data_IF_415033063792
#
_entry.id   IF_415033063792
#
_cell.length_a   1.000
_cell.length_b   1.000
_cell.length_c   1.000
_cell.angle_alpha   90.00
_cell.angle_beta   90.00
_cell.angle_gamma   90.00
#
_symmetry.space_group_name_H-M   'P 1'
#
loop_
_entity.id
_entity.type
_entity.pdbx_description
1 polymer ?
#
# COMPACT_ATOMS: atom_id res chain seq x y z
N UNK A 1 18.10 -31.11 -16.11
CA UNK A 1 17.90 -29.66 -16.14
C UNK A 1 16.70 -29.24 -17.01
N UNK A 2 15.65 -28.70 -16.39
CA UNK A 2 14.46 -28.14 -17.03
C UNK A 2 13.62 -27.36 -16.01
N UNK A 3 12.86 -26.36 -16.44
CA UNK A 3 11.79 -25.77 -15.62
C UNK A 3 10.61 -26.75 -15.50
N UNK A 4 10.29 -27.17 -14.28
CA UNK A 4 9.14 -28.03 -13.91
C UNK A 4 7.82 -27.26 -13.77
N UNK A 5 7.91 -25.94 -13.57
CA UNK A 5 6.82 -24.98 -13.59
C UNK A 5 7.38 -23.67 -14.11
N UNK A 6 6.82 -23.17 -15.20
CA UNK A 6 7.16 -21.85 -15.74
C UNK A 6 6.74 -20.73 -14.79
N UNK A 7 7.26 -19.53 -15.04
CA UNK A 7 6.75 -18.30 -14.42
C UNK A 7 5.24 -18.17 -14.70
N UNK A 8 4.46 -17.82 -13.69
CA UNK A 8 3.01 -17.61 -13.86
C UNK A 8 2.68 -16.13 -14.08
N UNK A 9 1.72 -15.86 -14.97
CA UNK A 9 1.10 -14.53 -15.14
C UNK A 9 0.42 -14.08 -13.82
N UNK A 10 0.51 -12.78 -13.51
CA UNK A 10 -0.09 -12.20 -12.30
C UNK A 10 -0.88 -10.95 -12.63
N UNK A 11 -2.20 -11.01 -12.45
CA UNK A 11 -3.07 -9.80 -12.38
C UNK A 11 -3.30 -9.36 -10.94
N UNK A 12 -2.97 -8.11 -10.63
CA UNK A 12 -3.21 -7.43 -9.36
C UNK A 12 -3.55 -5.93 -9.64
N UNK A 13 -3.27 -5.04 -8.69
CA UNK A 13 -3.42 -3.58 -8.76
C UNK A 13 -2.35 -2.90 -7.90
N UNK A 14 -2.21 -1.58 -7.94
CA UNK A 14 -1.37 -0.85 -6.96
C UNK A 14 -1.75 -1.18 -5.50
N UNK A 15 -0.86 -0.89 -4.54
CA UNK A 15 -1.21 -1.02 -3.13
C UNK A 15 -1.35 -2.47 -2.68
N UNK A 16 -0.52 -3.38 -3.20
CA UNK A 16 -0.44 -4.76 -2.73
C UNK A 16 0.95 -5.36 -3.01
N UNK A 17 1.45 -6.20 -2.10
CA UNK A 17 2.68 -6.97 -2.33
C UNK A 17 2.44 -8.11 -3.32
N UNK A 18 3.35 -8.26 -4.29
CA UNK A 18 3.26 -9.27 -5.34
C UNK A 18 4.45 -10.23 -5.27
N UNK A 19 4.19 -11.52 -5.08
CA UNK A 19 5.19 -12.59 -5.25
C UNK A 19 4.89 -13.40 -6.51
N UNK A 20 5.92 -13.66 -7.31
CA UNK A 20 5.87 -14.36 -8.60
C UNK A 20 6.92 -15.47 -8.63
N UNK A 21 6.57 -16.63 -9.20
CA UNK A 21 7.28 -17.88 -8.91
C UNK A 21 7.36 -18.84 -10.10
N UNK A 22 8.38 -19.68 -10.08
CA UNK A 22 8.62 -20.80 -11.01
C UNK A 22 9.39 -21.92 -10.27
N UNK A 23 9.72 -23.04 -10.93
CA UNK A 23 10.38 -24.19 -10.31
C UNK A 23 11.32 -24.92 -11.25
N UNK A 24 12.56 -25.17 -10.83
CA UNK A 24 13.55 -25.89 -11.63
C UNK A 24 13.73 -27.34 -11.19
N UNK A 25 14.18 -28.21 -12.10
CA UNK A 25 14.40 -29.64 -11.85
C UNK A 25 15.55 -29.95 -10.87
N UNK A 26 16.24 -28.95 -10.31
CA UNK A 26 17.40 -29.11 -9.42
C UNK A 26 17.22 -28.23 -8.17
N UNK A 27 17.35 -28.79 -6.94
CA UNK A 27 17.25 -28.04 -5.69
C UNK A 27 18.23 -26.86 -5.57
N UNK A 28 17.74 -25.73 -5.04
CA UNK A 28 18.50 -24.56 -4.57
C UNK A 28 19.47 -23.88 -5.57
N UNK A 29 19.62 -24.34 -6.81
CA UNK A 29 20.48 -23.68 -7.80
C UNK A 29 19.90 -22.30 -8.12
N UNK A 30 20.71 -21.25 -7.93
CA UNK A 30 20.28 -19.86 -8.06
C UNK A 30 19.96 -19.55 -9.52
N UNK A 31 18.91 -18.76 -9.75
CA UNK A 31 18.52 -18.28 -11.08
C UNK A 31 18.95 -16.83 -11.33
N UNK A 32 19.08 -16.44 -12.60
CA UNK A 32 19.24 -15.05 -13.00
C UNK A 32 17.86 -14.44 -13.31
N UNK A 33 17.39 -13.50 -12.49
CA UNK A 33 16.10 -12.81 -12.68
C UNK A 33 16.23 -11.52 -13.51
N UNK A 34 15.24 -11.26 -14.35
CA UNK A 34 15.17 -10.09 -15.23
C UNK A 34 13.74 -9.53 -15.33
N UNK A 35 13.61 -8.25 -15.71
CA UNK A 35 12.33 -7.55 -15.96
C UNK A 35 12.52 -6.53 -17.09
N UNK A 36 11.60 -6.49 -18.06
CA UNK A 36 11.73 -5.64 -19.25
C UNK A 36 13.11 -5.81 -19.95
N UNK A 37 13.65 -7.03 -19.91
CA UNK A 37 14.99 -7.41 -20.39
C UNK A 37 16.18 -6.94 -19.54
N UNK A 38 15.95 -6.19 -18.44
CA UNK A 38 16.98 -5.64 -17.53
C UNK A 38 17.18 -6.51 -16.30
N UNK A 39 18.39 -6.54 -15.74
CA UNK A 39 18.74 -7.37 -14.56
C UNK A 39 17.93 -6.96 -13.34
N UNK A 40 17.17 -7.89 -12.76
CA UNK A 40 16.25 -7.61 -11.64
C UNK A 40 16.98 -7.65 -10.29
N UNK A 41 17.84 -6.65 -10.06
CA UNK A 41 18.65 -6.50 -8.85
C UNK A 41 17.76 -6.40 -7.59
N UNK A 42 18.01 -7.18 -6.51
CA UNK A 42 17.29 -7.05 -5.25
C UNK A 42 17.71 -5.75 -4.56
N UNK A 43 16.80 -4.77 -4.50
CA UNK A 43 17.04 -3.42 -3.97
C UNK A 43 15.77 -2.89 -3.27
N UNK A 44 15.57 -3.30 -2.02
CA UNK A 44 14.56 -2.72 -1.11
C UNK A 44 13.10 -2.97 -1.47
N UNK A 45 12.61 -2.36 -2.54
CA UNK A 45 11.25 -2.55 -3.08
C UNK A 45 11.15 -3.84 -3.92
N UNK A 46 12.25 -4.24 -4.55
CA UNK A 46 12.44 -5.50 -5.28
C UNK A 46 13.25 -6.47 -4.44
N UNK A 47 12.82 -7.74 -4.35
CA UNK A 47 13.52 -8.87 -3.72
C UNK A 47 13.41 -10.12 -4.59
N UNK A 48 14.38 -11.02 -4.50
CA UNK A 48 14.34 -12.34 -5.15
C UNK A 48 14.94 -13.40 -4.21
N UNK A 49 14.48 -14.64 -4.32
CA UNK A 49 14.77 -15.75 -3.41
C UNK A 49 14.81 -17.10 -4.16
N UNK A 50 15.46 -18.09 -3.58
CA UNK A 50 15.44 -19.49 -4.05
C UNK A 50 15.17 -20.45 -2.90
N UNK A 51 14.42 -21.51 -3.17
CA UNK A 51 14.02 -22.55 -2.24
C UNK A 51 14.61 -23.91 -2.64
N UNK A 52 14.21 -24.97 -1.95
CA UNK A 52 14.67 -26.34 -2.20
C UNK A 52 14.21 -26.96 -3.54
N UNK A 53 13.47 -26.21 -4.37
CA UNK A 53 13.32 -26.38 -5.83
C UNK A 53 12.63 -25.20 -6.54
N UNK A 54 11.84 -24.39 -5.83
CA UNK A 54 11.17 -23.19 -6.41
C UNK A 54 12.05 -21.95 -6.38
N UNK A 55 11.73 -21.00 -7.27
CA UNK A 55 12.42 -19.72 -7.46
C UNK A 55 11.38 -18.60 -7.36
N UNK A 56 11.74 -17.47 -6.72
CA UNK A 56 10.80 -16.41 -6.36
C UNK A 56 11.34 -15.00 -6.64
N UNK A 57 10.42 -14.12 -7.00
CA UNK A 57 10.55 -12.66 -7.03
C UNK A 57 9.42 -12.09 -6.17
N UNK A 58 9.73 -11.13 -5.30
CA UNK A 58 8.70 -10.34 -4.58
C UNK A 58 8.92 -8.84 -4.81
N UNK A 59 7.89 -8.18 -5.33
CA UNK A 59 7.76 -6.72 -5.28
C UNK A 59 6.97 -6.35 -4.01
N UNK A 60 7.65 -5.76 -3.03
CA UNK A 60 7.00 -5.27 -1.82
C UNK A 60 6.22 -3.99 -2.13
N UNK A 61 4.89 -4.05 -2.04
CA UNK A 61 3.95 -3.00 -2.44
C UNK A 61 4.12 -2.49 -3.90
N UNK A 62 3.41 -3.11 -4.85
CA UNK A 62 3.53 -2.79 -6.29
C UNK A 62 3.02 -1.39 -6.64
N UNK A 63 3.72 -0.78 -7.60
CA UNK A 63 3.35 0.47 -8.28
C UNK A 63 2.91 0.09 -9.70
N UNK A 64 2.03 0.85 -10.36
CA UNK A 64 1.68 0.58 -11.77
C UNK A 64 2.92 0.60 -12.68
N UNK A 65 3.92 1.39 -12.30
CA UNK A 65 5.28 1.47 -12.83
C UNK A 65 6.09 0.15 -12.80
N UNK A 66 5.67 -0.88 -12.04
CA UNK A 66 6.33 -2.19 -11.94
C UNK A 66 5.78 -3.27 -12.88
N UNK A 67 4.75 -2.98 -13.69
CA UNK A 67 4.16 -3.92 -14.64
C UNK A 67 5.10 -4.27 -15.81
N UNK A 68 4.82 -5.37 -16.51
CA UNK A 68 5.54 -5.81 -17.70
C UNK A 68 5.99 -7.26 -17.65
N UNK A 69 6.86 -7.66 -18.58
CA UNK A 69 7.47 -8.99 -18.61
C UNK A 69 8.49 -9.15 -17.49
N UNK A 70 8.37 -10.25 -16.74
CA UNK A 70 9.38 -10.78 -15.84
C UNK A 70 9.92 -12.10 -16.42
N UNK A 71 11.20 -12.38 -16.17
CA UNK A 71 11.94 -13.52 -16.73
C UNK A 71 12.83 -14.12 -15.64
N UNK A 72 12.98 -15.44 -15.64
CA UNK A 72 13.84 -16.19 -14.74
C UNK A 72 14.68 -17.20 -15.56
N UNK A 73 16.00 -17.20 -15.34
CA UNK A 73 16.99 -17.90 -16.17
C UNK A 73 17.88 -18.83 -15.35
N UNK A 74 18.41 -19.85 -16.01
CA UNK A 74 19.40 -20.77 -15.45
C UNK A 74 20.30 -21.29 -16.59
N UNK A 75 21.40 -20.58 -16.84
CA UNK A 75 22.33 -20.86 -17.95
C UNK A 75 21.61 -20.87 -19.31
N UNK A 76 21.32 -22.04 -19.88
CA UNK A 76 20.62 -22.19 -21.17
C UNK A 76 19.09 -22.18 -21.06
N UNK A 77 18.53 -22.38 -19.86
CA UNK A 77 17.12 -22.69 -19.65
C UNK A 77 16.39 -21.57 -18.93
N UNK A 78 15.40 -20.95 -19.59
CA UNK A 78 14.67 -19.78 -19.10
C UNK A 78 13.15 -19.96 -19.12
N UNK A 79 12.45 -19.06 -18.42
CA UNK A 79 10.99 -18.96 -18.36
C UNK A 79 10.57 -17.50 -18.17
N UNK A 80 9.41 -17.10 -18.70
CA UNK A 80 8.92 -15.71 -18.62
C UNK A 80 7.39 -15.58 -18.66
N UNK A 81 6.89 -14.54 -18.00
CA UNK A 81 5.46 -14.22 -17.84
C UNK A 81 5.26 -12.71 -17.60
N UNK A 82 4.00 -12.27 -17.52
CA UNK A 82 3.66 -10.86 -17.35
C UNK A 82 3.09 -10.54 -15.95
N UNK A 83 3.45 -9.39 -15.40
CA UNK A 83 2.77 -8.75 -14.27
C UNK A 83 1.88 -7.62 -14.79
N UNK A 84 0.57 -7.71 -14.54
CA UNK A 84 -0.44 -6.75 -15.00
C UNK A 84 -1.15 -6.14 -13.80
N UNK A 85 -0.99 -4.82 -13.65
CA UNK A 85 -1.38 -4.09 -12.44
C UNK A 85 -1.90 -2.70 -12.79
N UNK A 86 -3.16 -2.47 -12.48
CA UNK A 86 -3.83 -1.18 -12.69
C UNK A 86 -3.63 -0.21 -11.53
N UNK A 87 -3.68 1.08 -11.85
CA UNK A 87 -3.99 2.12 -10.88
C UNK A 87 -5.39 1.90 -10.30
N UNK A 88 -5.45 1.33 -9.09
CA UNK A 88 -6.66 1.33 -8.26
C UNK A 88 -6.93 2.73 -7.66
N UNK A 89 -8.17 3.00 -7.20
CA UNK A 89 -8.42 4.05 -6.22
C UNK A 89 -7.62 3.78 -4.95
N UNK A 90 -6.85 4.76 -4.46
CA UNK A 90 -6.19 4.66 -3.14
C UNK A 90 -7.24 4.70 -2.03
N UNK A 91 -7.36 3.61 -1.27
CA UNK A 91 -8.41 3.38 -0.28
C UNK A 91 -7.86 2.93 1.07
N UNK A 92 -8.72 2.97 2.09
CA UNK A 92 -8.37 2.68 3.47
C UNK A 92 -8.53 1.19 3.82
N UNK A 93 -7.53 0.60 4.46
CA UNK A 93 -7.58 -0.76 5.02
C UNK A 93 -8.21 -0.81 6.43
N UNK A 94 -8.34 0.36 7.11
CA UNK A 94 -9.04 0.50 8.41
C UNK A 94 -10.27 1.41 8.38
N UNK A 95 -10.17 2.54 7.66
CA UNK A 95 -11.15 3.66 7.58
C UNK A 95 -11.37 4.43 8.90
N UNK A 96 -11.48 5.76 8.83
CA UNK A 96 -11.82 6.61 9.99
C UNK A 96 -13.24 6.33 10.49
N UNK A 97 -13.46 6.47 11.79
CA UNK A 97 -14.73 6.12 12.46
C UNK A 97 -15.12 7.16 13.51
N UNK A 98 -16.43 7.24 13.80
CA UNK A 98 -17.03 8.25 14.67
C UNK A 98 -16.49 8.16 16.11
N UNK A 99 -16.51 9.29 16.84
CA UNK A 99 -15.91 9.38 18.19
C UNK A 99 -16.82 10.17 19.14
N UNK A 100 -16.96 9.72 20.38
CA UNK A 100 -17.62 10.44 21.48
C UNK A 100 -16.61 10.75 22.58
N UNK A 101 -16.43 12.03 22.92
CA UNK A 101 -15.35 12.55 23.78
C UNK A 101 -15.84 13.68 24.66
N UNK A 102 -15.44 13.70 25.93
CA UNK A 102 -15.87 14.75 26.86
C UNK A 102 -15.05 16.04 26.67
N UNK A 103 -15.67 17.20 26.87
CA UNK A 103 -15.21 18.49 26.32
C UNK A 103 -13.79 18.89 26.69
N UNK A 104 -13.33 18.59 27.92
CA UNK A 104 -11.98 18.89 28.39
C UNK A 104 -10.87 18.08 27.69
N UNK A 105 -11.20 16.93 27.10
CA UNK A 105 -10.25 15.91 26.64
C UNK A 105 -9.75 16.17 25.21
N UNK A 106 -9.42 15.10 24.47
CA UNK A 106 -9.09 15.14 23.05
C UNK A 106 -9.69 13.93 22.31
N UNK A 107 -9.93 14.07 21.00
CA UNK A 107 -10.47 13.01 20.14
C UNK A 107 -9.47 12.61 19.06
N UNK A 108 -9.10 11.33 19.01
CA UNK A 108 -8.06 10.81 18.13
C UNK A 108 -8.66 10.00 16.98
N UNK A 109 -8.85 10.66 15.84
CA UNK A 109 -9.20 9.99 14.59
C UNK A 109 -7.98 9.25 14.04
N UNK A 110 -8.21 8.07 13.47
CA UNK A 110 -7.15 7.15 13.03
C UNK A 110 -7.61 6.34 11.80
N UNK A 111 -6.73 6.17 10.82
CA UNK A 111 -6.93 5.25 9.71
C UNK A 111 -5.61 4.74 9.12
N UNK A 112 -5.72 3.88 8.11
CA UNK A 112 -4.62 3.17 7.45
C UNK A 112 -4.99 2.90 5.99
N UNK A 113 -4.03 2.91 5.07
CA UNK A 113 -4.25 2.87 3.60
C UNK A 113 -3.47 1.78 2.86
N UNK A 114 -3.92 1.50 1.64
CA UNK A 114 -3.46 0.44 0.73
C UNK A 114 -1.96 0.45 0.38
N UNK A 115 -1.30 1.62 0.39
CA UNK A 115 -0.04 1.86 -0.32
C UNK A 115 0.94 2.75 0.45
N UNK A 116 2.24 2.43 0.40
CA UNK A 116 3.26 2.95 1.31
C UNK A 116 3.64 4.43 1.12
N UNK A 117 3.63 4.94 -0.11
CA UNK A 117 4.00 6.33 -0.43
C UNK A 117 2.80 7.29 -0.52
N UNK A 118 1.68 6.92 0.11
CA UNK A 118 0.47 7.74 0.21
C UNK A 118 0.67 9.07 0.95
N UNK A 119 -0.16 10.06 0.64
CA UNK A 119 -0.35 11.32 1.38
C UNK A 119 -1.78 11.35 1.95
N UNK A 120 -1.99 12.14 3.01
CA UNK A 120 -3.28 12.32 3.69
C UNK A 120 -3.59 13.79 3.91
N UNK A 121 -4.89 14.16 3.92
CA UNK A 121 -5.38 15.50 4.26
C UNK A 121 -6.68 15.41 5.07
N UNK A 122 -6.88 16.29 6.06
CA UNK A 122 -7.97 16.24 7.03
C UNK A 122 -8.93 17.44 6.93
N UNK A 123 -10.21 17.24 7.27
CA UNK A 123 -11.31 18.18 6.99
C UNK A 123 -12.39 18.19 8.08
N UNK A 124 -13.12 19.30 8.20
CA UNK A 124 -14.42 19.42 8.89
C UNK A 124 -15.42 20.15 8.01
N UNK A 125 -16.47 19.45 7.56
CA UNK A 125 -17.34 19.94 6.48
C UNK A 125 -16.51 20.23 5.22
N UNK A 126 -16.76 21.35 4.49
CA UNK A 126 -15.96 21.74 3.33
C UNK A 126 -14.51 22.15 3.67
N UNK A 127 -14.25 22.63 4.90
CA UNK A 127 -12.97 23.23 5.30
C UNK A 127 -11.89 22.19 5.59
N UNK A 128 -10.73 22.31 4.94
CA UNK A 128 -9.49 21.60 5.32
C UNK A 128 -8.93 22.13 6.64
N UNK A 129 -8.43 21.22 7.47
CA UNK A 129 -7.90 21.50 8.80
C UNK A 129 -6.38 21.67 8.72
N UNK A 130 -5.92 22.86 9.10
CA UNK A 130 -4.50 23.22 9.25
C UNK A 130 -4.11 23.13 10.73
N UNK A 131 -2.85 22.81 11.02
CA UNK A 131 -2.37 22.65 12.39
C UNK A 131 -2.30 24.02 13.09
N UNK A 132 -3.20 24.24 14.07
CA UNK A 132 -3.55 25.57 14.60
C UNK A 132 -4.00 25.47 16.07
N UNK A 133 -3.16 24.85 16.92
CA UNK A 133 -3.41 24.61 18.35
C UNK A 133 -4.79 23.98 18.68
N UNK A 134 -5.32 23.16 17.77
CA UNK A 134 -6.68 22.60 17.81
C UNK A 134 -6.84 21.26 17.06
N UNK A 135 -6.10 21.07 15.97
CA UNK A 135 -6.12 19.88 15.10
C UNK A 135 -4.67 19.44 14.83
N UNK A 136 -4.23 18.32 15.41
CA UNK A 136 -2.86 17.84 15.36
C UNK A 136 -2.74 16.56 14.51
N UNK A 137 -1.83 16.56 13.54
CA UNK A 137 -1.72 15.47 12.57
C UNK A 137 -0.41 14.68 12.71
N UNK A 138 -0.46 13.38 12.39
CA UNK A 138 0.72 12.49 12.37
C UNK A 138 0.56 11.40 11.32
N UNK A 139 1.68 10.90 10.80
CA UNK A 139 1.76 9.72 9.94
C UNK A 139 2.68 8.66 10.56
N UNK A 140 2.27 7.39 10.49
CA UNK A 140 3.08 6.21 10.80
C UNK A 140 3.09 5.29 9.56
N UNK A 141 3.77 5.76 8.51
CA UNK A 141 3.89 5.11 7.21
C UNK A 141 2.55 4.98 6.48
N UNK A 142 1.95 3.79 6.55
CA UNK A 142 0.61 3.48 6.03
C UNK A 142 -0.53 4.03 6.88
N UNK A 143 -0.24 4.44 8.12
CA UNK A 143 -1.24 4.91 9.09
C UNK A 143 -1.26 6.44 9.21
N UNK A 144 -2.44 7.01 9.50
CA UNK A 144 -2.69 8.45 9.57
C UNK A 144 -3.54 8.81 10.79
N UNK A 145 -3.30 9.99 11.37
CA UNK A 145 -3.90 10.44 12.64
C UNK A 145 -4.33 11.91 12.62
N UNK A 146 -5.45 12.21 13.27
CA UNK A 146 -5.88 13.56 13.65
C UNK A 146 -6.35 13.56 15.11
N UNK A 147 -5.58 14.19 16.00
CA UNK A 147 -5.98 14.49 17.38
C UNK A 147 -6.61 15.87 17.42
N UNK A 148 -7.86 15.97 17.90
CA UNK A 148 -8.56 17.24 18.13
C UNK A 148 -8.53 17.55 19.63
N UNK A 149 -7.92 18.67 20.01
CA UNK A 149 -7.82 19.11 21.41
C UNK A 149 -9.06 19.92 21.82
N UNK A 150 -9.70 19.55 22.95
CA UNK A 150 -11.06 19.93 23.34
C UNK A 150 -12.16 19.49 22.34
N UNK A 151 -13.29 19.03 22.89
CA UNK A 151 -14.47 18.59 22.13
C UNK A 151 -15.70 19.34 22.60
N UNK A 152 -15.75 20.62 22.24
CA UNK A 152 -16.87 21.50 22.59
C UNK A 152 -18.15 21.14 21.83
N UNK A 153 -19.33 21.63 22.29
CA UNK A 153 -20.57 21.56 21.53
C UNK A 153 -20.47 22.03 20.06
N UNK A 154 -19.58 22.98 19.77
CA UNK A 154 -19.30 23.48 18.42
C UNK A 154 -18.41 22.54 17.59
N UNK A 155 -17.47 21.85 18.25
CA UNK A 155 -16.57 20.87 17.63
C UNK A 155 -17.29 19.63 17.08
N UNK A 156 -18.53 19.36 17.49
CA UNK A 156 -19.40 18.41 16.81
C UNK A 156 -19.58 18.72 15.32
N UNK A 157 -19.96 17.71 14.54
CA UNK A 157 -20.17 17.79 13.09
C UNK A 157 -19.43 16.69 12.34
N UNK A 158 -19.60 16.68 11.01
CA UNK A 158 -18.90 15.77 10.10
C UNK A 158 -17.45 16.21 9.92
N UNK A 159 -16.52 15.31 10.21
CA UNK A 159 -15.11 15.39 9.79
C UNK A 159 -14.88 14.44 8.61
N UNK A 160 -13.84 14.70 7.82
CA UNK A 160 -13.43 13.83 6.71
C UNK A 160 -11.92 13.68 6.61
N UNK A 161 -11.51 12.64 5.88
CA UNK A 161 -10.13 12.38 5.48
C UNK A 161 -10.06 12.11 3.97
N UNK A 162 -8.95 12.51 3.34
CA UNK A 162 -8.63 12.25 1.93
C UNK A 162 -7.33 11.46 1.86
N UNK A 163 -7.36 10.26 1.26
CA UNK A 163 -6.14 9.53 0.89
C UNK A 163 -5.76 9.89 -0.56
N UNK A 164 -4.49 10.24 -0.81
CA UNK A 164 -4.08 10.84 -2.10
C UNK A 164 -2.65 10.58 -2.50
N UNK A 165 -2.45 10.36 -3.79
CA UNK A 165 -1.14 10.16 -4.44
C UNK A 165 -1.17 10.87 -5.82
N UNK A 166 -0.70 10.22 -6.88
CA UNK A 166 -1.06 10.55 -8.25
C UNK A 166 -2.60 10.44 -8.47
N UNK A 167 -3.20 10.90 -9.58
CA UNK A 167 -4.67 11.02 -9.74
C UNK A 167 -5.49 9.72 -9.86
N UNK A 168 -5.20 8.72 -9.02
CA UNK A 168 -5.79 7.37 -9.02
C UNK A 168 -6.87 7.25 -7.94
N UNK A 169 -8.13 7.47 -8.32
CA UNK A 169 -9.33 7.37 -7.46
C UNK A 169 -9.12 7.82 -6.01
N UNK A 170 -8.98 9.13 -5.82
CA UNK A 170 -8.62 9.76 -4.54
C UNK A 170 -9.75 9.55 -3.49
N UNK A 171 -9.67 8.48 -2.69
CA UNK A 171 -10.80 8.08 -1.83
C UNK A 171 -10.97 8.96 -0.59
N UNK A 172 -12.21 9.01 -0.12
CA UNK A 172 -12.70 9.90 0.92
C UNK A 172 -13.67 9.19 1.86
N UNK A 173 -13.58 9.50 3.15
CA UNK A 173 -14.43 8.93 4.20
C UNK A 173 -14.74 9.99 5.24
N UNK A 174 -15.90 9.87 5.89
CA UNK A 174 -16.35 10.80 6.94
C UNK A 174 -16.51 10.12 8.30
N UNK A 175 -16.54 10.92 9.37
CA UNK A 175 -16.83 10.49 10.74
C UNK A 175 -17.36 11.69 11.56
N UNK A 176 -18.46 11.52 12.30
CA UNK A 176 -18.99 12.59 13.15
C UNK A 176 -18.41 12.58 14.58
N UNK A 177 -18.07 13.76 15.08
CA UNK A 177 -17.65 13.98 16.47
C UNK A 177 -18.83 14.34 17.37
N UNK A 178 -18.81 13.85 18.62
CA UNK A 178 -19.85 14.10 19.63
C UNK A 178 -19.25 14.44 20.99
N UNK A 179 -19.80 15.48 21.64
CA UNK A 179 -19.43 15.92 22.99
C UNK A 179 -20.12 15.08 24.07
N UNK A 180 -19.33 14.46 24.95
CA UNK A 180 -19.82 13.70 26.11
C UNK A 180 -19.95 14.61 27.35
N UNK A 181 -21.07 14.53 28.08
CA UNK A 181 -21.31 15.29 29.32
C UNK A 181 -20.77 14.57 30.54
#
# INVERSE_FOLDING_TARGET
PAWERHLQDVTLKEGQTCTMTCQFSVPNVKSEWFRNGRVLKPQGRVKTEVEHKVHKLTIADVRAEDQGQYTCKHEDLETSAELRIEAEPIQFTKRIQNIVVSEHQSATFECEVSFDDAIVTWYKGPTELTESQKYNFRNDGRCHYMTIHNVTPDDEGVYSVIARLEPRGEARSTAELKGEL
#
